data_IF_856722287886
#
_entry.id   IF_856722287886
#
_cell.length_a   1.000
_cell.length_b   1.000
_cell.length_c   1.000
_cell.angle_alpha   90.00
_cell.angle_beta   90.00
_cell.angle_gamma   90.00
#
_symmetry.space_group_name_H-M   'P 1'
#
loop_
_entity.id
_entity.type
_entity.pdbx_description
1 polymer ?
#
# COMPACT_ATOMS: atom_id res chain seq x y z
N UNK A 1 -45.01 31.02 -19.90
CA UNK A 1 -44.09 30.68 -18.55
C UNK A 1 -43.60 29.33 -18.46
N UNK A 2 -44.39 27.98 -18.82
CA UNK A 2 -43.85 26.83 -18.72
C UNK A 2 -42.42 26.58 -20.14
N UNK A 3 -42.70 26.84 -20.68
CA UNK A 3 -41.71 27.17 -22.03
C UNK A 3 -40.42 27.36 -21.93
N UNK A 4 -40.75 28.32 -21.03
CA UNK A 4 -39.28 29.37 -20.66
C UNK A 4 -38.71 29.09 -19.39
N UNK A 5 -39.54 28.37 -18.37
CA UNK A 5 -38.92 27.38 -17.18
C UNK A 5 -38.24 26.02 -17.69
N UNK A 6 -38.95 25.58 -18.81
CA UNK A 6 -37.80 24.12 -19.51
C UNK A 6 -36.80 24.44 -20.33
N UNK A 7 -36.81 25.48 -20.25
CA UNK A 7 -35.94 26.01 -21.69
C UNK A 7 -34.76 26.06 -20.57
N UNK A 8 -34.65 27.07 -19.85
CA UNK A 8 -34.05 27.35 -18.70
C UNK A 8 -33.48 26.34 -17.85
N UNK A 9 -34.13 25.33 -17.31
CA UNK A 9 -33.77 23.57 -16.85
C UNK A 9 -32.81 23.53 -17.55
N UNK A 10 -33.08 22.75 -18.77
CA UNK A 10 -32.34 22.24 -20.27
C UNK A 10 -30.97 22.91 -19.77
N UNK A 11 -30.65 24.33 -19.75
CA UNK A 11 -29.67 25.28 -19.85
C UNK A 11 -29.00 24.83 -18.85
N UNK A 12 -29.46 24.82 -17.68
CA UNK A 12 -28.87 24.39 -16.20
C UNK A 12 -28.14 23.07 -15.84
N UNK A 13 -29.05 22.19 -16.58
CA UNK A 13 -28.60 20.79 -16.70
C UNK A 13 -27.25 20.79 -17.43
N UNK A 14 -27.55 21.21 -18.82
CA UNK A 14 -26.21 21.11 -19.86
C UNK A 14 -24.43 21.71 -19.22
N UNK A 15 -24.96 22.60 -18.65
CA UNK A 15 -24.00 23.80 -17.82
C UNK A 15 -23.49 23.23 -16.95
N UNK A 16 -24.01 22.22 -15.84
CA UNK A 16 -24.00 21.25 -15.12
C UNK A 16 -23.11 19.85 -15.84
N UNK A 17 -23.64 19.52 -16.48
CA UNK A 17 -23.21 18.14 -17.02
C UNK A 17 -21.57 18.70 -17.67
N UNK A 18 -21.59 19.96 -18.44
CA UNK A 18 -20.33 20.59 -18.65
C UNK A 18 -19.34 20.78 -17.63
N UNK A 19 -19.33 20.84 -16.34
CA UNK A 19 -18.09 20.81 -15.15
C UNK A 19 -18.51 19.75 -14.81
N UNK A 20 -19.26 18.72 -14.56
CA UNK A 20 -19.22 17.36 -14.19
C UNK A 20 -18.52 16.58 -14.74
N UNK A 21 -18.87 16.50 -15.81
CA UNK A 21 -17.47 15.51 -16.61
C UNK A 21 -16.32 15.55 -16.28
N UNK A 22 -15.74 16.93 -16.94
CA UNK A 22 -14.33 16.55 -17.13
C UNK A 22 -13.73 16.53 -15.36
N UNK A 23 -14.62 17.07 -14.15
CA UNK A 23 -14.10 16.69 -12.99
C UNK A 23 -14.23 14.78 -12.76
N UNK A 24 -15.12 13.97 -13.48
CA UNK A 24 -15.30 12.44 -13.54
C UNK A 24 -14.40 11.86 -14.15
N UNK A 25 -14.12 12.51 -15.61
CA UNK A 25 -12.67 12.14 -16.51
C UNK A 25 -11.26 12.55 -15.15
N UNK A 26 -11.08 13.78 -14.34
CA UNK A 26 -10.04 13.98 -14.24
C UNK A 26 -9.79 12.91 -12.77
N UNK A 27 -10.69 12.50 -11.97
CA UNK A 27 -11.15 11.89 -10.94
C UNK A 27 -10.87 10.68 -11.65
N UNK A 28 -11.12 10.27 -12.63
CA UNK A 28 -10.69 8.95 -13.53
C UNK A 28 -8.62 8.48 -13.75
N UNK A 29 -9.23 9.73 -14.56
CA UNK A 29 -7.55 10.10 -14.81
C UNK A 29 -6.56 9.58 -13.67
N UNK A 30 -6.70 10.68 -12.28
CA UNK A 30 -5.58 10.84 -11.34
C UNK A 30 -5.56 9.47 -10.82
N UNK A 31 -6.68 9.52 -10.61
CA UNK A 31 -7.07 7.61 -9.52
C UNK A 31 -7.40 6.06 -10.25
N UNK A 32 -7.25 6.04 -11.42
CA UNK A 32 -7.86 4.85 -11.68
C UNK A 32 -7.33 4.29 -13.03
N UNK A 33 -6.54 5.50 -13.73
CA UNK A 33 -6.05 4.73 -14.97
C UNK A 33 -5.00 4.23 -15.25
N UNK A 34 -5.36 2.83 -15.61
CA UNK A 34 -4.06 2.27 -15.56
C UNK A 34 -3.31 2.14 -17.22
N UNK A 35 -1.82 2.08 -16.59
CA UNK A 35 -0.81 2.37 -17.88
C UNK A 35 0.49 1.23 -18.24
N UNK A 36 0.37 0.06 -18.95
CA UNK A 36 1.76 -0.75 -19.01
C UNK A 36 2.70 -0.32 -18.64
N UNK A 37 3.78 -0.70 -17.58
CA UNK A 37 4.79 0.37 -17.70
C UNK A 37 5.82 -0.83 -18.26
N UNK A 38 5.83 -1.57 -17.67
CA UNK A 38 7.09 -2.85 -18.12
C UNK A 38 6.35 -3.95 -18.34
N UNK A 39 7.01 -5.46 -19.13
CA UNK A 39 6.36 -6.23 -18.88
C UNK A 39 7.41 -7.70 -19.23
N UNK A 40 7.29 -8.56 -18.81
CA UNK A 40 8.40 -10.08 -18.79
C UNK A 40 7.91 -11.04 -19.14
N UNK A 41 8.49 -12.24 -19.98
CA UNK A 41 8.13 -13.66 -19.78
C UNK A 41 8.79 -14.46 -19.26
N UNK A 42 8.09 -15.72 -18.55
CA UNK A 42 9.20 -16.72 -18.24
C UNK A 42 9.85 -17.47 -19.34
N UNK A 43 11.41 -18.36 -18.65
CA UNK A 43 11.97 -18.68 -19.52
C UNK A 43 11.32 -19.80 -20.59
N UNK A 44 10.29 -20.59 -20.18
CA UNK A 44 9.12 -21.33 -21.36
C UNK A 44 7.81 -20.42 -21.23
N UNK A 45 7.82 -19.37 -21.27
CA UNK A 45 6.92 -18.63 -22.17
C UNK A 45 5.43 -19.08 -22.04
N UNK A 46 5.25 -19.57 -20.62
CA UNK A 46 4.16 -19.95 -20.45
C UNK A 46 3.21 -18.48 -19.43
N UNK A 47 4.16 -18.13 -18.66
CA UNK A 47 3.51 -17.03 -17.83
C UNK A 47 4.38 -15.60 -18.38
N UNK A 48 3.50 -14.63 -18.10
CA UNK A 48 3.83 -13.44 -18.61
C UNK A 48 3.87 -12.33 -17.04
N UNK A 49 4.63 -11.58 -16.78
CA UNK A 49 4.44 -10.97 -15.57
C UNK A 49 4.70 -9.50 -16.47
N UNK A 50 3.51 -8.47 -15.51
CA UNK A 50 2.88 -7.44 -16.69
C UNK A 50 3.04 -6.17 -15.26
N UNK A 51 3.74 -4.93 -15.11
CA UNK A 51 3.72 -4.19 -14.09
C UNK A 51 2.87 -2.80 -14.57
N UNK A 52 2.09 -2.73 -14.32
CA UNK A 52 0.97 -1.37 -14.38
C UNK A 52 0.96 -0.29 -13.05
N UNK A 53 1.64 1.12 -13.82
CA UNK A 53 0.72 2.49 -13.28
C UNK A 53 -0.77 2.40 -12.93
N UNK A 54 -0.95 3.40 -12.06
CA UNK A 54 -2.47 3.15 -11.47
C UNK A 54 -2.63 4.82 -10.94
N UNK A 55 -3.47 5.73 -11.97
CA UNK A 55 -3.44 6.91 -11.97
C UNK A 55 -2.24 7.92 -11.90
N UNK A 56 -2.02 8.80 -11.00
CA UNK A 56 -0.83 9.72 -10.94
C UNK A 56 -0.70 9.71 -9.52
N UNK A 57 0.57 9.90 -8.91
CA UNK A 57 1.16 9.37 -7.51
C UNK A 57 0.39 10.61 -6.93
N UNK A 58 0.07 10.05 -6.07
CA UNK A 58 -0.48 10.79 -4.23
C UNK A 58 0.35 12.60 -4.74
N UNK A 59 -0.81 13.11 -4.56
CA UNK A 59 -0.26 14.90 -4.26
C UNK A 59 -0.40 15.31 -2.87
N UNK A 60 0.62 15.80 -2.35
CA UNK A 60 1.47 16.80 -3.31
C UNK A 60 3.02 16.02 -3.92
N UNK A 61 3.30 15.22 -2.86
CA UNK A 61 4.88 14.03 -2.79
C UNK A 61 4.51 12.48 -2.44
N UNK A 62 3.23 12.23 -2.44
CA UNK A 62 3.30 10.48 -2.10
C UNK A 62 3.54 10.09 -3.22
N UNK A 63 3.16 8.33 -2.74
CA UNK A 63 3.81 7.04 -3.50
C UNK A 63 2.70 7.27 -5.09
N UNK A 64 3.55 6.36 -5.61
CA UNK A 64 3.13 6.25 -7.10
C UNK A 64 2.56 4.66 -6.93
N UNK A 65 1.13 4.46 -7.01
CA UNK A 65 0.60 3.59 -7.25
C UNK A 65 0.73 2.25 -8.48
N UNK A 66 1.08 1.54 -8.12
CA UNK A 66 1.25 0.37 -8.94
C UNK A 66 0.56 -1.43 -9.29
N UNK A 67 0.61 -2.38 -10.06
CA UNK A 67 0.30 -3.27 -10.07
C UNK A 67 0.87 -4.29 -10.79
N UNK A 68 1.09 -5.35 -10.08
CA UNK A 68 1.70 -6.40 -10.99
C UNK A 68 0.57 -7.54 -11.37
N UNK A 69 0.59 -7.97 -12.34
CA UNK A 69 -0.53 -8.94 -12.74
C UNK A 69 0.61 -10.05 -13.03
N UNK A 70 0.23 -11.24 -12.87
CA UNK A 70 0.65 -12.44 -13.42
C UNK A 70 -0.26 -13.25 -14.06
N UNK A 71 0.30 -13.70 -15.50
CA UNK A 71 -0.67 -14.20 -16.87
C UNK A 71 0.07 -15.61 -17.14
N UNK A 72 -1.32 -16.65 -17.16
CA UNK A 72 -1.10 -17.43 -17.56
C UNK A 72 -1.74 -18.18 -18.85
N UNK A 73 -1.42 -18.21 -20.23
CA UNK A 73 -1.94 -18.27 -21.32
C UNK A 73 -3.34 -17.57 -21.47
N UNK A 74 -3.02 -16.27 -20.91
CA UNK A 74 -3.97 -15.15 -20.90
C UNK A 74 -5.16 -15.26 -20.07
N UNK A 75 -4.41 -15.94 -18.96
CA UNK A 75 -5.79 -16.08 -17.41
C UNK A 75 -4.94 -15.25 -16.99
N UNK A 76 -6.00 -14.43 -15.65
CA UNK A 76 -4.84 -13.86 -14.52
C UNK A 76 -4.94 -14.98 -13.55
N UNK A 77 -3.84 -15.49 -12.92
CA UNK A 77 -3.07 -16.26 -11.84
C UNK A 77 -3.01 -15.34 -10.45
N UNK A 78 -2.04 -14.35 -10.51
CA UNK A 78 -2.36 -13.73 -9.25
C UNK A 78 -2.05 -12.13 -9.63
N UNK A 79 -2.29 -11.26 -8.77
CA UNK A 79 -2.40 -9.90 -8.84
C UNK A 79 -1.65 -9.44 -7.34
N UNK A 80 -0.50 -8.28 -7.45
CA UNK A 80 -0.73 -7.91 -6.49
C UNK A 80 -0.43 -6.27 -6.71
N UNK A 81 -0.90 -5.53 -5.77
CA UNK A 81 -1.14 -4.00 -5.53
C UNK A 81 0.24 -3.46 -5.01
N UNK A 82 0.88 -2.50 -4.96
CA UNK A 82 2.18 -1.89 -4.28
C UNK A 82 2.34 -0.27 -4.71
N UNK A 83 2.89 0.26 -3.93
CA UNK A 83 3.37 1.80 -4.06
C UNK A 83 4.99 1.87 -4.09
N UNK A 84 5.06 2.69 -5.37
CA UNK A 84 7.24 3.35 -5.41
C UNK A 84 6.68 4.65 -4.81
N UNK A 85 7.92 5.01 -3.50
CA UNK A 85 7.95 6.55 -3.22
C UNK A 85 9.10 7.15 -4.07
N UNK A 86 9.23 7.93 -5.04
CA UNK A 86 10.06 8.46 -6.01
C UNK A 86 9.28 10.50 -5.66
N UNK A 87 8.99 10.48 -4.32
CA UNK A 87 9.46 12.17 -4.38
C UNK A 87 7.89 12.57 -4.99
N UNK A 88 6.92 11.97 -5.00
CA UNK A 88 6.08 12.15 -6.09
C UNK A 88 6.05 12.28 -7.78
N UNK A 89 7.23 11.45 -8.01
CA UNK A 89 7.78 10.98 -9.50
C UNK A 89 6.54 9.83 -9.46
N UNK A 90 6.68 9.43 -11.00
CA UNK A 90 5.96 8.35 -11.46
C UNK A 90 7.26 7.00 -11.33
N UNK A 91 7.28 5.99 -11.22
CA UNK A 91 7.94 4.88 -11.76
C UNK A 91 8.20 4.47 -13.14
N UNK A 92 9.07 3.62 -13.19
CA UNK A 92 9.49 3.06 -14.64
C UNK A 92 10.14 1.70 -14.42
N UNK A 93 10.32 1.01 -15.81
CA UNK A 93 10.90 -0.10 -15.97
C UNK A 93 11.94 -0.46 -15.05
N UNK A 94 13.03 0.56 -14.71
CA UNK A 94 14.09 0.20 -13.91
C UNK A 94 13.79 0.21 -12.05
N UNK A 95 12.36 0.34 -12.20
CA UNK A 95 11.89 0.46 -10.84
C UNK A 95 11.78 -1.17 -9.90
N UNK A 96 11.62 -2.17 -11.27
CA UNK A 96 11.66 -3.13 -10.53
C UNK A 96 13.21 -3.95 -11.05
N UNK A 97 13.23 -5.15 -10.24
CA UNK A 97 13.81 -6.40 -10.92
C UNK A 97 13.03 -7.74 -10.67
N UNK A 98 13.20 -8.31 -12.06
CA UNK A 98 12.54 -9.55 -11.82
C UNK A 98 13.04 -10.93 -11.91
N UNK A 99 13.29 -12.17 -11.10
CA UNK A 99 13.79 -13.17 -10.99
C UNK A 99 12.60 -14.25 -11.26
N UNK A 100 12.88 -15.14 -12.33
CA UNK A 100 11.76 -16.28 -12.87
C UNK A 100 12.39 -17.58 -11.53
N UNK A 101 11.73 -18.50 -11.48
CA UNK A 101 11.85 -19.48 -10.48
C UNK A 101 10.64 -20.61 -11.45
N UNK A 102 11.42 -21.62 -10.40
CA UNK A 102 10.49 -23.37 -11.08
C UNK A 102 9.03 -23.17 -11.35
N UNK A 103 8.65 -22.37 -9.57
CA UNK A 103 7.01 -22.40 -9.22
C UNK A 103 6.64 -21.14 -8.64
N UNK A 104 7.71 -20.09 -9.14
CA UNK A 104 7.09 -18.44 -8.62
C UNK A 104 7.64 -17.32 -9.25
N UNK A 105 7.26 -16.04 -9.41
CA UNK A 105 8.90 -15.24 -10.21
C UNK A 105 8.51 -14.20 -8.66
N UNK A 106 9.91 -14.11 -8.36
CA UNK A 106 10.17 -12.99 -7.67
C UNK A 106 10.37 -11.57 -7.99
N UNK A 107 10.05 -10.52 -7.56
CA UNK A 107 10.34 -9.21 -7.67
C UNK A 107 10.71 -8.22 -6.75
N UNK A 108 11.51 -7.06 -7.13
CA UNK A 108 12.38 -6.82 -6.39
C UNK A 108 11.72 -5.06 -6.64
N UNK A 109 11.22 -4.36 -5.88
CA UNK A 109 10.29 -2.92 -6.32
C UNK A 109 11.18 -2.03 -5.12
N UNK A 110 11.90 -0.75 -6.44
CA UNK A 110 12.74 -0.08 -5.70
C UNK A 110 12.28 1.42 -6.19
N UNK A 111 12.16 1.69 -4.85
CA UNK A 111 12.37 3.60 -5.02
C UNK A 111 13.37 4.25 -4.52
N UNK A 112 13.17 5.61 -4.80
CA UNK A 112 14.29 6.48 -4.31
C UNK A 112 14.45 7.17 -2.53
N UNK A 113 12.98 6.53 -2.00
CA UNK A 113 12.95 7.05 -0.44
C UNK A 113 11.99 5.88 0.56
N UNK A 114 12.07 4.59 0.00
CA UNK A 114 11.64 3.50 0.33
C UNK A 114 12.94 2.59 0.71
N UNK A 115 12.76 1.66 1.35
CA UNK A 115 13.28 0.30 0.98
C UNK A 115 12.82 -0.62 -0.02
N UNK A 116 13.68 -1.13 -0.43
CA UNK A 116 13.32 -2.34 -1.14
C UNK A 116 12.20 -3.31 -0.77
N UNK A 117 10.97 -3.26 -1.48
CA UNK A 117 10.01 -4.67 -1.37
C UNK A 117 10.36 -5.95 -2.16
N UNK A 118 10.16 -7.25 -1.40
CA UNK A 118 10.47 -8.30 -2.39
C UNK A 118 8.70 -8.87 -2.09
N UNK A 119 8.56 -8.90 -3.72
CA UNK A 119 6.89 -9.70 -4.02
C UNK A 119 7.31 -10.78 -4.93
N UNK A 120 6.76 -11.80 -3.94
CA UNK A 120 6.77 -12.91 -4.64
C UNK A 120 5.35 -13.90 -5.19
N UNK A 121 5.56 -14.16 -6.31
CA UNK A 121 3.86 -14.87 -7.14
C UNK A 121 4.20 -15.75 -7.50
N UNK A 122 3.55 -16.68 -6.45
CA UNK A 122 3.48 -18.11 -6.80
C UNK A 122 2.47 -18.50 -8.40
N UNK A 123 2.58 -19.64 -8.96
CA UNK A 123 1.99 -19.72 -9.74
C UNK A 123 0.68 -20.67 -9.53
N UNK A 124 0.60 -20.70 -8.46
CA UNK A 124 -0.61 -21.35 -7.92
C UNK A 124 -1.74 -20.22 -7.80
N UNK A 125 -1.02 -18.86 -7.79
CA UNK A 125 -1.95 -17.78 -7.22
C UNK A 125 -1.27 -17.10 -5.97
N UNK A 126 -0.76 -17.54 -5.59
CA UNK A 126 -0.39 -17.11 -3.63
C UNK A 126 0.82 -16.01 -4.24
N UNK A 127 0.51 -15.08 -3.18
CA UNK A 127 1.25 -13.54 -2.96
C UNK A 127 2.06 -13.69 -1.79
N UNK A 128 2.99 -13.63 -1.95
CA UNK A 128 3.48 -13.09 -0.34
C UNK A 128 4.51 -12.16 -0.60
N UNK A 129 4.91 -11.08 0.24
CA UNK A 129 5.74 -9.71 0.65
C UNK A 129 6.61 -9.65 1.40
N UNK A 130 7.55 -8.87 1.16
CA UNK A 130 9.04 -9.05 2.22
C UNK A 130 9.41 -7.42 2.11
N UNK A 131 9.78 -7.12 3.11
CA UNK A 131 10.80 -5.80 3.07
C UNK A 131 11.90 -6.02 3.20
N UNK A 132 12.73 -5.48 1.92
CA UNK A 132 14.37 -5.80 2.53
C UNK A 132 15.21 -4.80 3.09
N UNK A 133 16.47 -5.01 3.55
CA UNK A 133 16.93 -4.23 4.09
C UNK A 133 18.06 -3.14 2.97
N UNK A 134 17.51 -3.34 2.22
CA UNK A 134 18.28 -2.25 0.80
C UNK A 134 17.33 -1.56 0.46
N UNK A 135 18.25 -0.23 -0.30
CA UNK A 135 17.56 1.26 -0.69
C UNK A 135 18.02 1.00 -2.24
N UNK A 136 17.05 0.96 -3.46
CA UNK A 136 18.00 0.69 -4.66
C UNK A 136 18.80 0.00 -4.71
N UNK A 137 18.74 -1.73 -4.39
CA UNK A 137 19.43 -2.67 -4.94
C UNK A 137 20.57 -2.24 -3.71
N UNK A 138 20.98 -1.68 -3.07
CA UNK A 138 22.13 -1.26 -2.11
C UNK A 138 21.59 -1.40 -0.91
N UNK A 139 22.62 -2.00 -0.21
CA UNK A 139 23.01 -2.24 1.98
C UNK A 139 22.26 -1.02 2.35
N UNK A 140 21.09 -0.35 3.24
CA UNK A 140 20.93 0.08 3.91
C UNK A 140 22.05 0.40 5.22
N UNK A 141 23.02 1.53 5.00
CA UNK A 141 23.73 2.20 5.68
C UNK A 141 22.70 1.98 7.02
N UNK A 142 23.23 1.41 8.12
CA UNK A 142 22.30 1.15 9.41
C UNK A 142 22.75 2.57 10.18
N UNK A 143 21.97 3.34 9.85
CA UNK A 143 22.03 5.19 10.39
C UNK A 143 20.98 5.56 11.16
N UNK A 144 21.43 5.07 12.48
CA UNK A 144 20.66 5.93 13.49
C UNK A 144 20.65 7.09 13.63
N UNK A 145 19.51 8.22 13.10
CA UNK A 145 19.60 9.32 12.61
C UNK A 145 20.26 9.92 12.94
N UNK A 146 21.16 10.91 12.71
CA UNK A 146 21.74 12.27 12.82
C UNK A 146 22.60 12.63 11.61
N UNK A 147 21.51 13.95 11.45
CA UNK A 147 21.43 15.02 10.61
C UNK A 147 22.58 14.98 9.00
N UNK A 148 22.09 15.25 8.25
CA UNK A 148 22.76 15.63 6.75
C UNK A 148 23.72 16.15 7.05
N UNK A 149 24.79 15.30 5.68
CA UNK A 149 25.91 16.67 5.53
C UNK A 149 26.39 15.75 4.14
N UNK A 150 25.89 16.24 2.80
CA UNK A 150 26.01 15.46 1.46
C UNK A 150 27.55 15.24 1.69
N UNK A 151 28.00 13.93 0.64
CA UNK A 151 29.16 14.12 -0.23
C UNK A 151 28.88 12.86 -1.20
N UNK A 152 29.55 12.87 -2.85
CA UNK A 152 29.44 12.21 -3.65
C UNK A 152 30.09 11.10 -3.94
N UNK A 153 29.97 9.56 -4.91
CA UNK A 153 30.24 9.44 -5.62
C UNK A 153 31.41 7.93 -5.03
N UNK A 154 31.05 6.86 -5.82
CA UNK A 154 31.65 6.08 -6.61
C UNK A 154 31.11 4.45 -6.44
N UNK A 155 31.23 3.80 -7.23
CA UNK A 155 30.64 2.53 -7.77
C UNK A 155 31.53 1.45 -7.18
N UNK A 156 30.88 -0.03 -6.95
CA UNK A 156 31.61 -1.03 -6.30
C UNK A 156 30.68 -1.99 -5.84
N UNK A 157 30.80 -3.20 -6.99
CA UNK A 157 30.84 -4.39 -6.47
C UNK A 157 29.35 -5.15 -5.75
N UNK A 158 28.11 -5.73 -6.04
CA UNK A 158 26.67 -6.34 -5.62
C UNK A 158 27.54 -7.90 -5.00
N UNK A 159 27.71 -7.96 -3.22
CA UNK A 159 28.24 -9.19 -3.14
C UNK A 159 26.69 -9.60 -1.92
N UNK A 160 26.54 -10.91 -2.74
CA UNK A 160 25.47 -11.48 -1.29
C UNK A 160 24.31 -11.16 -0.76
N UNK A 161 23.21 -11.92 -1.60
CA UNK A 161 22.26 -11.88 -0.81
C UNK A 161 21.67 -12.52 0.56
N UNK A 162 21.76 -11.63 1.83
CA UNK A 162 21.66 -11.83 3.17
C UNK A 162 20.07 -10.93 3.20
N UNK A 163 18.75 -11.75 2.78
CA UNK A 163 17.73 -10.63 3.24
C UNK A 163 17.32 -11.10 4.63
N UNK A 164 17.94 -10.00 5.53
CA UNK A 164 17.99 -9.78 6.85
C UNK A 164 16.44 -9.01 7.08
N UNK A 165 15.56 -9.57 7.68
CA UNK A 165 14.02 -8.53 7.94
C UNK A 165 14.66 -7.24 8.73
N UNK A 166 14.19 -6.14 8.89
CA UNK A 166 14.51 -5.36 9.83
C UNK A 166 13.94 -5.70 11.19
N UNK A 167 14.48 -5.32 12.43
CA UNK A 167 13.86 -5.98 13.40
C UNK A 167 13.04 -5.10 14.27
N UNK A 168 12.70 -3.56 13.59
CA UNK A 168 11.56 -2.79 13.88
C UNK A 168 10.41 -3.60 13.02
N UNK A 169 10.50 -4.09 11.57
CA UNK A 169 9.46 -4.74 10.86
C UNK A 169 8.83 -5.86 11.46
N UNK A 170 9.87 -6.82 11.91
CA UNK A 170 9.22 -7.94 12.85
C UNK A 170 8.47 -7.59 13.86
N UNK A 171 8.62 -6.95 14.90
CA UNK A 171 7.83 -5.92 15.79
C UNK A 171 6.31 -5.64 14.90
N UNK A 172 6.64 -4.57 14.08
CA UNK A 172 5.51 -3.53 13.16
C UNK A 172 4.20 -5.21 12.48
N UNK A 173 4.91 -6.06 12.09
CA UNK A 173 4.45 -7.43 11.27
C UNK A 173 4.05 -7.94 12.49
N UNK A 174 4.29 -8.31 13.35
CA UNK A 174 4.01 -8.78 14.77
C UNK A 174 2.51 -8.16 15.04
N UNK A 175 2.55 -6.99 15.45
CA UNK A 175 1.02 -6.42 15.74
C UNK A 175 0.12 -5.91 14.89
N UNK A 176 0.94 -5.83 13.18
CA UNK A 176 -0.71 -6.69 12.31
C UNK A 176 -1.64 -7.46 12.36
N UNK A 177 -0.07 -8.45 12.59
CA UNK A 177 -0.71 -10.01 12.82
C UNK A 177 -1.68 -10.54 14.07
N UNK A 178 -1.49 -9.72 15.14
CA UNK A 178 -2.50 -9.91 16.42
C UNK A 178 -3.46 -8.82 16.59
N UNK A 179 -3.34 -8.02 15.53
CA UNK A 179 -4.76 -6.95 15.17
C UNK A 179 -5.29 -7.47 14.13
N UNK A 180 -4.49 -8.26 13.31
CA UNK A 180 -5.81 -8.76 12.38
C UNK A 180 -6.36 -10.13 13.31
N UNK A 181 -5.92 -10.93 13.93
CA UNK A 181 -6.38 -12.21 14.47
C UNK A 181 -7.36 -11.80 15.73
N UNK A 182 -7.74 -10.30 15.95
CA UNK A 182 -9.13 -10.16 17.16
C UNK A 182 -10.03 -10.35 15.91
N UNK A 183 -10.03 -10.40 14.70
CA UNK A 183 -11.26 -10.46 13.63
C UNK A 183 -11.34 -12.12 13.36
N UNK A 184 -12.09 -12.74 13.67
CA UNK A 184 -12.63 -13.99 13.17
C UNK A 184 -13.57 -14.07 12.59
N UNK A 185 -13.82 -13.63 11.46
CA UNK A 185 -14.79 -13.19 9.80
C UNK A 185 -14.10 -14.71 8.93
N UNK A 186 -15.24 -15.17 8.44
CA UNK A 186 -15.03 -16.51 7.55
C UNK A 186 -14.49 -16.10 6.14
N UNK A 187 -14.92 -14.52 5.67
CA UNK A 187 -14.37 -14.05 4.58
C UNK A 187 -13.45 -13.33 4.74
N UNK A 188 -12.00 -13.66 5.60
CA UNK A 188 -11.16 -12.80 5.65
C UNK A 188 -10.35 -13.03 4.52
N UNK A 189 -9.48 -12.10 4.59
CA UNK A 189 -8.37 -12.14 2.95
C UNK A 189 -7.10 -12.80 3.71
N UNK A 190 -6.35 -13.70 3.12
CA UNK A 190 -5.33 -13.90 3.81
C UNK A 190 -4.26 -12.90 3.97
N UNK A 191 -3.82 -13.39 5.37
CA UNK A 191 -3.04 -12.15 5.89
C UNK A 191 -1.46 -11.99 5.14
N UNK A 192 -1.48 -10.58 4.75
CA UNK A 192 -0.82 -10.08 3.79
C UNK A 192 -0.77 -8.56 4.01
N UNK A 193 0.89 -8.12 4.44
CA UNK A 193 1.16 -6.98 4.64
C UNK A 193 1.89 -6.13 3.28
N UNK A 194 1.15 -4.70 2.89
CA UNK A 194 1.57 -4.20 2.08
C UNK A 194 2.09 -2.95 2.56
N UNK A 195 3.47 -2.87 1.93
CA UNK A 195 4.01 -1.55 2.31
C UNK A 195 4.12 -0.22 1.14
N UNK A 196 4.03 0.47 2.15
CA UNK A 196 4.08 1.91 1.18
C UNK A 196 4.46 2.99 1.21
N UNK A 197 4.80 3.70 0.55
CA UNK A 197 6.28 5.01 0.40
C UNK A 197 6.59 5.10 1.88
N UNK A 198 6.17 4.71 2.75
CA UNK A 198 6.76 4.63 4.33
C UNK A 198 6.55 3.48 5.16
N UNK A 199 6.99 3.48 6.17
CA UNK A 199 6.52 2.32 7.28
C UNK A 199 4.86 2.79 7.53
N UNK A 200 4.63 4.22 7.62
CA UNK A 200 3.46 4.48 8.32
C UNK A 200 2.74 4.70 7.06
N UNK A 201 2.89 4.33 5.61
CA UNK A 201 1.76 4.01 4.91
C UNK A 201 2.00 2.07 4.05
N UNK A 202 2.20 1.28 5.43
CA UNK A 202 2.55 0.20 5.35
C UNK A 202 0.40 -0.38 5.66
N UNK A 203 0.37 -1.16 4.98
CA UNK A 203 -1.35 -1.51 5.46
C UNK A 203 -1.34 -3.08 5.12
N UNK A 204 -2.57 -4.05 6.15
CA UNK A 204 -3.07 -5.85 5.87
C UNK A 204 -4.26 -5.07 5.87
N UNK A 205 -5.23 -5.81 4.61
CA UNK A 205 -5.98 -6.18 4.22
C UNK A 205 -6.94 -7.06 5.16
N UNK A 206 -8.23 -6.58 5.69
CA UNK A 206 -8.90 -7.68 6.51
C UNK A 206 -9.66 -8.60 5.54
N UNK A 207 -10.58 -7.83 4.82
CA UNK A 207 -11.83 -8.12 4.29
C UNK A 207 -11.72 -7.21 3.05
N UNK A 208 -12.22 -7.84 2.02
CA UNK A 208 -12.50 -7.32 0.47
C UNK A 208 -13.58 -8.02 0.02
N UNK A 209 -14.48 -7.73 -0.20
CA UNK A 209 -16.19 -7.77 -0.72
C UNK A 209 -16.59 -6.75 -1.57
N UNK A 210 -17.64 -7.35 -2.50
CA UNK A 210 -18.28 -6.33 -3.41
C UNK A 210 -19.05 -5.25 -2.37
N UNK A 211 -18.13 -3.86 -2.72
CA UNK A 211 -18.27 -2.54 -2.40
C UNK A 211 -17.87 -2.04 -0.56
N UNK A 212 -17.05 -3.35 -0.38
CA UNK A 212 -16.33 -2.14 0.60
C UNK A 212 -15.02 -2.99 1.00
N UNK A 213 -13.60 -2.18 1.44
CA UNK A 213 -12.41 -3.02 2.03
C UNK A 213 -12.13 -2.78 3.65
N UNK A 214 -11.77 -3.54 3.81
CA UNK A 214 -11.99 -3.25 5.64
C UNK A 214 -9.83 -3.57 5.77
N UNK A 215 -9.48 -2.61 6.38
CA UNK A 215 -7.82 -2.51 6.46
C UNK A 215 -7.15 -1.95 7.41
N UNK A 216 -6.22 -2.64 8.18
CA UNK A 216 -5.29 -1.77 9.12
C UNK A 216 -4.11 -0.74 8.43
N UNK A 217 -3.90 0.04 9.23
CA UNK A 217 -2.80 1.18 8.45
C UNK A 217 -1.61 1.05 9.74
N UNK A 218 -0.46 1.00 9.87
CA UNK A 218 0.16 1.33 10.82
C UNK A 218 0.79 2.93 11.28
N UNK A 219 0.25 3.33 12.17
CA UNK A 219 0.69 4.88 12.30
C UNK A 219 2.07 5.36 13.15
N UNK A 220 2.87 4.33 13.67
CA UNK A 220 3.90 4.50 14.23
C UNK A 220 3.69 3.52 15.78
N UNK A 221 4.87 4.35 16.44
CA UNK A 221 5.15 4.07 18.17
C UNK A 221 4.21 5.05 18.55
N UNK A 222 4.14 4.74 20.21
CA UNK A 222 2.94 5.48 21.17
C UNK A 222 4.28 6.60 21.49
N UNK A 223 3.93 7.68 22.01
CA UNK A 223 4.56 8.71 22.41
C UNK A 223 5.78 8.02 23.95
N UNK A 224 5.28 7.31 24.57
CA UNK A 224 6.22 6.61 25.56
C UNK A 224 6.95 5.71 24.68
N UNK A 225 6.62 5.07 23.54
CA UNK A 225 7.76 4.31 22.85
C UNK A 225 7.66 2.98 23.15
N UNK A 226 6.38 2.17 23.78
CA UNK A 226 6.06 1.27 24.39
C UNK A 226 4.92 -0.18 23.60
N UNK A 227 4.77 0.89 22.21
CA UNK A 227 3.52 0.46 22.18
C UNK A 227 3.74 0.54 20.15
N UNK A 228 3.29 -0.05 19.13
CA UNK A 228 3.12 -0.06 17.90
C UNK A 228 1.28 0.80 18.25
N UNK A 229 1.15 1.81 16.93
CA UNK A 229 0.03 1.83 16.87
C UNK A 229 -0.54 1.73 15.63
N UNK A 230 -1.79 1.09 15.60
CA UNK A 230 -2.70 0.85 14.23
C UNK A 230 -3.85 1.49 13.99
N UNK A 231 -4.25 1.88 12.72
CA UNK A 231 -5.35 2.00 12.75
C UNK A 231 -6.56 1.53 11.67
N UNK A 232 -7.75 1.27 12.10
CA UNK A 232 -8.60 0.15 11.24
C UNK A 232 -9.18 1.45 10.55
N UNK A 233 -8.97 1.33 9.26
CA UNK A 233 -10.50 1.89 7.85
C UNK A 233 -11.38 0.61 7.68
N UNK A 234 -12.43 1.47 6.90
CA UNK A 234 -13.08 0.64 5.90
C UNK A 234 -13.30 1.75 4.86
N UNK A 235 -13.41 1.37 3.51
CA UNK A 235 -13.52 2.29 2.41
C UNK A 235 -14.82 1.53 1.28
N UNK A 236 -15.05 2.17 0.53
CA UNK A 236 -16.02 1.95 -0.01
C UNK A 236 -15.42 1.37 -1.53
N UNK A 237 -15.55 0.12 -1.96
CA UNK A 237 -14.75 -0.56 -2.93
C UNK A 237 -15.73 -1.28 -4.07
N UNK A 238 -15.55 -0.61 -5.10
CA UNK A 238 -15.98 -1.42 -6.43
C UNK A 238 -15.33 -2.31 -6.87
N UNK A 239 -16.10 -3.53 -7.40
CA UNK A 239 -14.95 -4.66 -7.82
C UNK A 239 -14.09 -4.38 -9.15
N UNK A 240 -14.74 -3.43 -9.81
CA UNK A 240 -13.85 -3.46 -10.91
C UNK A 240 -12.70 -2.35 -11.07
N UNK A 241 -12.37 -1.42 -9.93
CA UNK A 241 -12.47 -0.17 -9.26
C UNK A 241 -10.77 -0.15 -8.19
N UNK A 242 -9.60 0.65 -9.01
CA UNK A 242 -8.66 0.80 -8.09
C UNK A 242 -9.13 1.45 -6.69
N UNK A 243 -9.11 0.85 -5.61
CA UNK A 243 -9.44 1.68 -4.51
C UNK A 243 -8.77 2.87 -3.65
N UNK A 244 -8.69 3.88 -3.27
CA UNK A 244 -8.40 4.85 -2.68
C UNK A 244 -8.33 4.42 -1.15
N UNK A 245 -7.03 4.01 -0.57
CA UNK A 245 -7.33 4.26 0.79
C UNK A 245 -7.33 5.22 1.71
N UNK A 246 -6.62 6.64 0.92
CA UNK A 246 -6.91 7.91 1.52
C UNK A 246 -8.50 8.40 2.03
N UNK A 247 -9.83 7.46 1.36
CA UNK A 247 -10.63 8.05 1.77
C UNK A 247 -11.47 7.26 2.92
N UNK A 248 -10.91 6.09 3.64
CA UNK A 248 -10.93 5.44 4.40
C UNK A 248 -11.64 6.37 5.82
N UNK A 249 -12.73 5.62 6.56
CA UNK A 249 -13.68 6.04 7.10
C UNK A 249 -12.87 5.19 8.50
N UNK A 250 -12.45 5.96 9.66
CA UNK A 250 -11.80 5.54 10.73
C UNK A 250 -12.38 4.23 11.65
N UNK A 251 -12.93 3.25 11.17
CA UNK A 251 -13.05 2.39 12.66
C UNK A 251 -12.82 2.31 13.96
N UNK A 252 -11.14 2.21 14.52
CA UNK A 252 -10.91 1.80 15.61
C UNK A 252 -9.53 2.82 15.69
N UNK A 253 -8.46 2.65 16.81
CA UNK A 253 -7.04 2.83 16.65
C UNK A 253 -6.73 1.55 17.45
N UNK A 254 -5.84 0.83 17.73
CA UNK A 254 -5.37 -0.35 18.43
C UNK A 254 -3.91 -0.23 18.93
N UNK A 255 -3.60 -0.37 20.18
CA UNK A 255 -1.99 -0.32 20.67
C UNK A 255 -1.76 -1.83 20.81
N UNK A 256 -0.59 -2.02 19.82
CA UNK A 256 -0.09 -3.21 20.26
C UNK A 256 1.14 -3.44 21.15
N UNK A 257 1.27 -3.51 22.31
CA UNK A 257 2.29 -3.48 23.47
C UNK A 257 3.73 -4.47 23.34
N UNK A 258 4.56 -3.46 23.16
CA UNK A 258 5.38 -4.77 22.81
C UNK A 258 5.93 -5.23 23.73
N UNK A 259 5.88 -5.23 24.86
CA UNK A 259 6.47 -6.40 25.93
C UNK A 259 5.60 -7.47 25.85
N UNK A 260 4.50 -7.02 26.17
CA UNK A 260 3.54 -7.87 26.14
C UNK A 260 3.10 -8.60 25.32
N UNK A 261 2.55 -8.35 24.24
CA UNK A 261 2.00 -9.11 23.02
C UNK A 261 0.87 -8.69 22.75
N UNK A 262 0.26 -7.93 23.76
CA UNK A 262 -1.23 -7.86 23.83
C UNK A 262 -1.65 -6.49 22.82
N UNK A 263 -3.09 -6.47 22.45
CA UNK A 263 -3.53 -5.62 21.91
C UNK A 263 -4.76 -4.71 22.67
N UNK A 264 -4.54 -3.45 22.21
CA UNK A 264 -5.86 -2.55 23.27
C UNK A 264 -6.26 -1.43 22.16
N UNK A 265 -8.28 -1.96 22.18
CA UNK A 265 -8.77 -0.63 21.39
C UNK A 265 -8.96 0.40 22.52
N UNK A 266 -8.46 1.22 21.85
CA UNK A 266 -8.64 2.96 22.18
C UNK A 266 -10.37 2.59 22.11
N UNK A 267 -10.91 2.51 21.39
CA UNK A 267 -12.87 2.18 20.97
C UNK A 267 -12.68 3.84 19.99
N UNK A 268 -12.17 4.64 19.51
CA UNK A 268 -12.04 5.99 19.10
C UNK A 268 -12.30 5.79 17.47
N UNK A 269 -13.60 6.86 17.08
CA UNK A 269 -13.99 6.81 15.85
C UNK A 269 -13.73 8.00 14.91
N UNK A 270 -12.90 8.48 15.33
CA UNK A 270 -12.23 9.99 14.91
C UNK A 270 -10.82 10.29 15.84
N UNK A 271 -10.15 10.82 15.05
CA UNK A 271 -8.61 11.09 15.86
C UNK A 271 -8.94 12.50 17.52
N UNK A 272 -9.99 13.04 17.40
CA UNK A 272 -10.41 13.90 18.06
C UNK A 272 -10.74 13.31 19.52
N UNK A 273 -11.62 12.13 18.94
CA UNK A 273 -12.13 10.98 20.58
C UNK A 273 -10.69 11.11 21.44
N UNK A 274 -12.39 11.19 22.97
CA UNK A 274 -11.15 10.40 23.77
C UNK A 274 -10.92 8.85 23.66
N UNK A 275 -9.80 8.17 24.00
CA UNK A 275 -9.28 6.76 23.56
C UNK A 275 -9.61 6.25 25.41
N UNK A 276 -9.88 5.00 25.31
CA UNK A 276 -10.05 4.34 26.58
C UNK A 276 -8.87 4.63 27.74
N UNK A 277 -9.37 4.68 28.48
CA UNK A 277 -8.50 4.49 30.04
C UNK A 277 -7.28 3.54 30.11
N UNK A 278 -7.79 2.75 29.32
CA UNK A 278 -6.56 1.39 29.16
C UNK A 278 -5.95 2.00 28.22
N UNK A 279 -6.35 2.44 26.88
CA UNK A 279 -5.24 2.66 25.80
C UNK A 279 -4.82 3.94 26.25
N UNK A 280 -4.71 4.58 26.61
CA UNK A 280 -4.50 5.83 27.37
C UNK A 280 -2.84 5.52 27.78
N UNK A 281 -3.51 4.34 29.17
CA UNK A 281 -2.02 4.26 29.98
C UNK A 281 -1.44 3.17 29.51
N UNK A 282 -1.19 2.36 28.33
CA UNK A 282 -0.86 1.92 27.26
C UNK A 282 0.15 2.62 26.63
N UNK A 283 -0.43 4.12 26.27
CA UNK A 283 0.52 5.03 25.18
C UNK A 283 0.75 6.07 25.73
N UNK A 284 0.37 6.10 26.56
CA UNK A 284 1.15 7.70 27.34
C UNK A 284 2.12 7.58 28.60
N UNK A 285 1.92 6.55 29.20
CA UNK A 285 2.57 6.08 30.50
C UNK A 285 3.56 5.30 30.76
#
# INVERSE_FOLDING_TARGET
MEKTIKIVAITLGVLALIVFIPFVCLRYTTRYKEKLVDKTSSPDKQYILSMYSVGEPYWPFGGAPGRLILEMANSKVARAEFEIANDGARFDEYSWDVTWCSDRVEVVLSGNEQYDELVTMYFDGGVERKRLTTIRKQAAATTTETARTDTETTGGEIPGNNSEEMPDDVSITAGYKAVYDLYNDDNRTEFDVTYGASERSSRCVLNENTGMIDYIVYNGKSPNGKCCIYVRYKVDASADETVSYDEGHMVDIYAYVLETKKVVSSGKKQWEDTGSDEFIDVTEK
#
